data_IF_513166719738
#
_entry.id   IF_513166719738
#
_cell.length_a   1.000
_cell.length_b   1.000
_cell.length_c   1.000
_cell.angle_alpha   90.00
_cell.angle_beta   90.00
_cell.angle_gamma   90.00
#
_symmetry.space_group_name_H-M   'P 1'
#
loop_
_entity.id
_entity.type
_entity.pdbx_description
1 polymer ?
#
# COMPACT_ATOMS: atom_id res chain seq x y z
N UNK A 1 15.68 15.68 -0.11
CA UNK A 1 14.55 14.85 -1.41
C UNK A 1 15.40 15.28 -2.64
N UNK A 2 15.33 16.23 -3.60
CA UNK A 2 16.54 16.36 -4.57
C UNK A 2 17.16 15.93 -5.02
N UNK A 3 18.32 15.63 -3.85
CA UNK A 3 19.81 14.96 -4.25
C UNK A 3 19.37 13.20 -4.36
N UNK A 4 18.65 13.07 -4.12
CA UNK A 4 18.06 11.34 -3.65
C UNK A 4 16.81 11.18 -5.40
N UNK A 5 16.37 11.74 -5.61
CA UNK A 5 15.77 11.67 -6.98
C UNK A 5 16.71 11.62 -8.21
N UNK A 6 18.15 12.80 -7.89
CA UNK A 6 18.66 13.33 -8.97
C UNK A 6 19.78 11.58 -9.11
N UNK A 7 19.57 11.11 -7.98
CA UNK A 7 20.88 10.15 -8.08
C UNK A 7 20.32 9.18 -8.24
N UNK A 8 19.12 8.60 -8.02
CA UNK A 8 18.29 7.83 -8.67
C UNK A 8 18.01 7.76 -10.85
N UNK A 9 17.65 8.96 -10.90
CA UNK A 9 17.66 8.72 -12.23
C UNK A 9 19.20 8.99 -12.66
N UNK A 10 20.12 9.58 -12.31
CA UNK A 10 21.31 9.32 -12.96
C UNK A 10 22.34 7.98 -12.93
N UNK A 11 21.86 7.09 -11.74
CA UNK A 11 22.15 6.29 -11.76
C UNK A 11 21.65 4.67 -12.24
N UNK A 12 20.77 4.81 -12.38
CA UNK A 12 19.14 4.22 -13.22
C UNK A 12 18.64 3.40 -12.34
N UNK A 13 18.37 4.03 -11.04
CA UNK A 13 17.72 3.19 -10.18
C UNK A 13 16.05 3.29 -10.47
N UNK A 14 15.73 4.74 -10.56
CA UNK A 14 14.25 4.69 -10.76
C UNK A 14 14.25 5.85 -11.53
N UNK A 15 13.20 5.96 -12.87
CA UNK A 15 12.62 7.06 -13.94
C UNK A 15 11.19 7.30 -13.60
N UNK A 16 11.19 8.52 -13.71
CA UNK A 16 9.62 8.70 -14.79
C UNK A 16 8.97 8.33 -15.57
N UNK A 17 7.75 7.34 -15.13
CA UNK A 17 7.27 6.53 -16.13
C UNK A 17 7.08 7.62 -17.54
N UNK A 18 6.98 6.45 -18.97
CA UNK A 18 6.68 7.52 -19.71
C UNK A 18 7.29 9.07 -20.04
N UNK A 19 8.61 9.62 -19.43
CA UNK A 19 9.35 10.21 -19.57
C UNK A 19 9.06 11.31 -20.93
N UNK A 20 9.47 10.23 -22.05
CA UNK A 20 9.41 10.90 -23.32
C UNK A 20 7.82 11.44 -23.85
N UNK A 21 6.95 11.16 -23.17
CA UNK A 21 5.97 11.39 -23.58
C UNK A 21 4.96 12.90 -22.55
N UNK A 22 5.99 13.14 -22.31
CA UNK A 22 5.99 14.13 -20.91
C UNK A 22 5.69 13.65 -19.68
N UNK A 23 5.56 12.47 -19.50
CA UNK A 23 5.79 11.57 -17.62
C UNK A 23 4.11 11.24 -17.53
N UNK A 24 3.78 10.08 -16.62
CA UNK A 24 2.71 9.58 -16.40
C UNK A 24 3.06 9.60 -14.63
N UNK A 25 2.02 10.95 -14.53
CA UNK A 25 2.03 11.50 -12.74
C UNK A 25 1.59 10.14 -11.74
N UNK A 26 2.81 9.98 -10.46
CA UNK A 26 3.08 9.31 -9.90
C UNK A 26 2.83 7.64 -10.36
N UNK A 27 3.87 7.39 -11.55
CA UNK A 27 4.39 6.27 -12.24
C UNK A 27 5.83 6.35 -12.57
N UNK A 28 6.68 5.41 -12.18
CA UNK A 28 7.82 5.44 -11.79
C UNK A 28 8.34 3.70 -12.93
N UNK A 29 9.39 3.55 -13.55
CA UNK A 29 9.94 2.68 -13.98
C UNK A 29 11.47 2.44 -13.23
N UNK A 30 10.87 1.12 -12.91
CA UNK A 30 12.92 0.98 -12.43
C UNK A 30 13.95 0.60 -13.04
N UNK A 31 14.97 0.94 -13.12
CA UNK A 31 16.17 0.99 -14.10
C UNK A 31 16.64 -0.09 -13.95
N UNK A 32 17.83 -0.79 -14.32
CA UNK A 32 19.00 -1.67 -14.44
C UNK A 32 19.34 -1.87 -12.86
N UNK A 33 19.94 -0.99 -12.21
CA UNK A 33 20.07 -0.76 -10.57
C UNK A 33 18.60 -1.37 -9.74
N UNK A 34 17.69 -0.22 -10.30
CA UNK A 34 16.66 -0.73 -9.30
C UNK A 34 15.94 -1.34 -9.29
N UNK A 35 15.87 -2.41 -10.92
CA UNK A 35 14.88 -3.55 -10.50
C UNK A 35 15.70 -4.70 -9.66
N UNK A 36 16.86 -5.10 -10.15
CA UNK A 36 18.10 -5.56 -8.87
C UNK A 36 17.85 -5.39 -7.36
N UNK A 37 17.48 -4.10 -6.84
CA UNK A 37 17.45 -3.87 -5.68
C UNK A 37 16.11 -4.14 -5.35
N UNK A 38 14.62 -3.58 -6.19
CA UNK A 38 13.69 -4.12 -5.90
C UNK A 38 13.70 -5.63 -5.78
N UNK A 39 14.08 -6.57 -6.31
CA UNK A 39 14.32 -8.04 -6.31
C UNK A 39 14.72 -8.81 -4.95
N UNK A 40 15.82 -7.75 -4.85
CA UNK A 40 16.83 -7.92 -3.84
C UNK A 40 15.82 -7.94 -2.07
N UNK A 41 15.14 -6.69 -2.55
CA UNK A 41 13.82 -6.94 -1.21
C UNK A 41 12.93 -7.73 -1.06
N UNK A 42 12.55 -7.90 -2.03
CA UNK A 42 11.39 -8.63 -2.51
C UNK A 42 11.64 -10.27 -1.55
N UNK A 43 12.95 -10.47 -2.07
CA UNK A 43 13.58 -12.04 -2.18
C UNK A 43 14.12 -11.93 -0.61
N UNK A 44 14.37 -11.17 -0.18
CA UNK A 44 14.84 -10.89 1.18
C UNK A 44 13.39 -11.37 2.29
N UNK A 45 12.69 -10.24 1.85
CA UNK A 45 11.47 -10.44 2.24
C UNK A 45 10.48 -11.62 2.57
N UNK A 46 10.46 -12.54 1.18
CA UNK A 46 9.74 -14.04 0.94
C UNK A 46 10.62 -14.87 1.89
N UNK A 47 11.81 -14.32 1.90
CA UNK A 47 12.80 -15.70 2.82
C UNK A 47 12.52 -15.41 4.16
N UNK A 48 12.32 -14.39 4.82
CA UNK A 48 12.20 -14.34 6.35
C UNK A 48 10.35 -14.37 6.76
N UNK A 49 9.92 -14.45 5.39
CA UNK A 49 8.18 -14.50 6.19
C UNK A 49 7.45 -15.68 5.79
N UNK A 50 8.09 -16.20 4.45
CA UNK A 50 7.95 -18.18 4.01
C UNK A 50 8.64 -18.83 4.23
N UNK A 51 9.91 -18.81 3.75
CA UNK A 51 10.97 -19.70 3.42
C UNK A 51 11.46 -19.75 4.78
N UNK A 52 11.47 -19.20 5.38
CA UNK A 52 12.19 -19.64 6.78
C UNK A 52 11.66 -20.14 7.97
N UNK A 53 10.23 -20.20 7.89
CA UNK A 53 8.74 -20.11 8.13
C UNK A 53 8.20 -21.40 7.99
N UNK A 54 7.79 -22.15 9.16
CA UNK A 54 7.35 -23.57 8.90
C UNK A 54 6.07 -23.26 8.64
N UNK A 55 4.60 -22.19 9.41
CA UNK A 55 3.81 -21.83 9.84
C UNK A 55 3.52 -20.89 8.27
N UNK A 56 3.97 -20.39 7.87
CA UNK A 56 3.66 -19.48 6.97
C UNK A 56 3.64 -20.02 5.20
N UNK A 57 2.62 -19.73 4.60
CA UNK A 57 2.32 -20.36 3.19
C UNK A 57 2.09 -19.22 2.13
N UNK A 58 2.30 -19.38 0.57
CA UNK A 58 2.46 -18.63 -0.46
C UNK A 58 1.48 -18.56 -1.17
N UNK A 59 0.41 -17.46 -1.37
CA UNK A 59 -0.19 -17.36 -2.78
C UNK A 59 0.25 -16.05 -3.79
N UNK A 60 0.05 -16.12 -4.77
CA UNK A 60 -0.06 -15.20 -5.90
C UNK A 60 -1.58 -15.15 -6.59
N UNK A 61 -2.90 -14.10 -6.23
CA UNK A 61 -3.57 -14.19 -6.31
C UNK A 61 -4.00 -13.26 -7.70
N UNK A 62 -4.74 -13.03 -8.52
CA UNK A 62 -5.21 -12.18 -9.39
C UNK A 62 -5.42 -10.69 -9.23
N UNK A 63 -5.20 -9.55 -10.05
CA UNK A 63 -4.66 -8.66 -9.11
C UNK A 63 -6.55 -7.59 -10.14
N UNK A 64 -7.33 -7.90 -10.72
CA UNK A 64 -8.54 -7.98 -11.58
C UNK A 64 -9.67 -8.92 -10.33
N UNK A 65 -10.39 -8.20 -10.21
CA UNK A 65 -11.15 -8.88 -9.12
C UNK A 65 -12.56 -8.05 -9.42
N UNK A 66 -13.46 -8.78 -8.76
CA UNK A 66 -15.08 -8.41 -8.89
C UNK A 66 -15.35 -7.74 -7.93
N UNK A 67 -16.42 -6.72 -8.30
CA UNK A 67 -17.10 -5.24 -7.47
C UNK A 67 -17.16 -6.05 -6.06
N UNK A 68 -17.90 -7.22 -5.82
CA UNK A 68 -18.58 -8.34 -4.81
C UNK A 68 -17.16 -7.99 -3.27
N UNK A 69 -16.08 -8.75 -4.17
CA UNK A 69 -14.78 -8.74 -2.95
C UNK A 69 -14.97 -7.50 -2.45
N UNK A 70 -15.22 -5.92 -2.99
CA UNK A 70 -14.97 -4.73 -2.86
C UNK A 70 -15.80 -4.17 -1.93
N UNK A 71 -17.12 -4.65 -2.12
CA UNK A 71 -18.07 -4.30 -1.63
C UNK A 71 -18.64 -4.72 -0.03
N UNK A 72 -17.84 -6.32 -0.59
CA UNK A 72 -18.17 -6.67 1.52
C UNK A 72 -17.15 -6.63 2.12
N UNK A 73 -15.75 -6.26 1.98
CA UNK A 73 -14.63 -5.23 2.51
C UNK A 73 -15.11 -3.80 2.85
N UNK A 74 -16.12 -3.21 2.55
CA UNK A 74 -16.46 -1.92 2.60
C UNK A 74 -15.27 -1.00 1.33
N UNK A 75 -14.49 -1.82 0.95
CA UNK A 75 -13.80 -0.31 0.02
C UNK A 75 -14.53 0.35 -0.72
N UNK A 76 -15.34 -0.16 -1.61
CA UNK A 76 -16.33 0.73 -2.35
C UNK A 76 -17.07 2.34 -1.26
N UNK A 77 -17.51 1.79 -0.28
CA UNK A 77 -17.97 2.78 0.56
C UNK A 77 -16.92 3.65 0.92
N UNK A 78 -15.77 2.97 1.73
CA UNK A 78 -15.14 3.66 2.52
C UNK A 78 -13.93 4.25 2.33
N UNK A 79 -13.17 4.09 0.93
CA UNK A 79 -11.78 3.93 0.59
C UNK A 79 -11.77 5.05 -0.20
N UNK A 80 -12.54 6.00 0.25
CA UNK A 80 -12.09 7.84 -0.08
C UNK A 80 -11.45 8.69 0.34
N UNK A 81 -11.01 9.59 -0.75
CA UNK A 81 -10.25 10.87 -0.02
C UNK A 81 -11.76 12.18 -0.57
N UNK A 82 -11.09 12.65 0.57
CA UNK A 82 -11.83 14.04 0.09
C UNK A 82 -11.25 15.32 -0.75
N UNK A 83 -12.32 15.04 -1.95
CA UNK A 83 -11.61 15.81 -3.18
C UNK A 83 -11.98 17.43 -3.45
N UNK A 84 -11.20 18.08 -3.49
CA UNK A 84 -11.44 19.86 -3.77
C UNK A 84 -10.62 20.04 -5.79
N UNK A 85 -11.76 20.21 -6.14
CA UNK A 85 -11.09 21.15 -7.35
C UNK A 85 -11.24 22.37 -7.24
N UNK A 86 -10.02 23.14 -8.06
CA UNK A 86 -10.25 24.35 -7.95
C UNK A 86 -10.22 24.85 -9.50
N UNK A 87 -11.54 25.38 -9.25
CA UNK A 87 -12.04 26.18 -10.35
C UNK A 87 -11.59 27.04 -10.96
N UNK A 88 -10.67 27.81 -10.92
CA UNK A 88 -9.82 28.75 -11.88
C UNK A 88 -8.52 27.94 -12.82
N UNK A 89 -7.75 26.57 -12.44
CA UNK A 89 -6.95 26.01 -13.08
C UNK A 89 -6.97 24.95 -13.16
N UNK A 90 -8.33 23.98 -12.53
CA UNK A 90 -9.12 23.36 -12.60
C UNK A 90 -8.13 21.82 -13.06
N UNK A 91 -7.09 22.13 -11.62
CA UNK A 91 -5.80 21.56 -10.66
C UNK A 91 -7.25 20.79 -9.73
N UNK A 92 -6.91 19.65 -9.30
CA UNK A 92 -7.33 18.92 -8.07
C UNK A 92 -6.55 18.05 -6.87
N UNK A 93 -7.20 18.23 -5.72
CA UNK A 93 -6.54 18.44 -4.41
C UNK A 93 -7.34 17.67 -3.37
N UNK A 94 -6.22 16.99 -2.72
CA UNK A 94 -6.83 16.89 -1.20
C UNK A 94 -6.72 17.46 -0.42
N UNK A 95 -8.26 18.10 -0.17
CA UNK A 95 -9.25 18.95 0.85
C UNK A 95 -8.26 19.06 2.46
N UNK A 96 -8.09 17.52 2.79
CA UNK A 96 -7.15 17.73 4.03
C UNK A 96 -5.71 17.90 3.94
N UNK A 97 -5.17 17.94 2.70
CA UNK A 97 -3.72 18.54 2.67
C UNK A 97 -3.27 19.89 2.10
N UNK A 98 -4.56 20.79 1.92
CA UNK A 98 -4.28 22.28 1.28
C UNK A 98 -4.91 23.15 2.42
N UNK A 99 -4.91 24.20 2.23
CA UNK A 99 -5.40 25.77 3.22
C UNK A 99 -6.38 25.38 2.52
N UNK A 100 -6.91 27.25 2.25
CA UNK A 100 -8.17 27.75 1.49
C UNK A 100 -8.00 28.26 0.50
N UNK A 101 -6.45 28.23 -0.13
CA UNK A 101 -6.36 28.26 -1.39
C UNK A 101 -5.25 27.33 -2.08
N UNK A 102 -5.40 26.87 -3.38
CA UNK A 102 -4.86 26.18 -4.51
C UNK A 102 -3.45 26.40 -4.49
N UNK A 103 -2.96 25.14 -3.92
CA UNK A 103 -1.18 25.21 -4.08
C UNK A 103 -0.55 26.12 -5.40
N UNK A 104 -1.40 25.70 -6.44
CA UNK A 104 -0.72 25.52 -8.14
C UNK A 104 -0.80 27.27 -8.28
N UNK A 105 -2.20 27.92 -8.47
CA UNK A 105 -2.78 29.09 -8.89
C UNK A 105 -2.93 30.22 -7.80
N UNK A 106 -2.81 30.22 -6.14
CA UNK A 106 -3.44 30.68 -5.39
C UNK A 106 -4.78 31.15 -5.10
N UNK A 107 -5.89 30.67 -6.12
CA UNK A 107 -7.24 31.21 -5.95
C UNK A 107 -7.49 30.25 -5.11
N UNK A 108 -8.44 30.72 -4.59
CA UNK A 108 -9.39 30.61 -3.47
C UNK A 108 -10.86 30.18 -3.98
N UNK A 109 -10.57 29.97 -4.83
CA UNK A 109 -12.42 29.17 -5.76
C UNK A 109 -12.11 27.76 -5.98
N UNK A 110 -12.35 27.20 -4.57
CA UNK A 110 -12.55 25.91 -4.38
C UNK A 110 -13.54 25.16 -4.33
N UNK A 111 -14.14 24.16 -4.89
CA UNK A 111 -15.54 23.38 -5.24
C UNK A 111 -15.59 22.82 -3.48
N UNK A 112 -16.79 22.73 -2.75
CA UNK A 112 -16.80 21.87 -1.57
C UNK A 112 -16.51 20.18 -1.78
N UNK A 113 -15.97 19.92 -0.84
CA UNK A 113 -14.91 19.23 -0.30
C UNK A 113 -16.33 17.56 -0.97
N UNK A 114 -15.60 16.86 -1.86
CA UNK A 114 -16.64 15.70 -2.16
C UNK A 114 -15.76 14.32 -2.12
N UNK A 115 -16.13 13.16 -1.72
CA UNK A 115 -15.53 11.86 -1.53
C UNK A 115 -15.38 11.13 -2.73
N UNK A 116 -14.02 10.86 -3.08
CA UNK A 116 -13.49 10.00 -4.18
C UNK A 116 -12.79 8.74 -3.79
N UNK A 117 -13.23 7.40 -4.60
CA UNK A 117 -12.85 6.19 -3.99
C UNK A 117 -11.76 6.39 -5.27
N UNK A 118 -10.89 5.91 -4.07
CA UNK A 118 -9.54 5.37 -4.88
C UNK A 118 -9.25 4.55 -5.24
N UNK A 119 -10.11 3.74 -5.85
CA UNK A 119 -10.13 2.27 -6.88
C UNK A 119 -9.84 2.81 -7.91
N UNK A 120 -9.02 1.94 -8.60
CA UNK A 120 -9.08 2.47 -10.39
C UNK A 120 -10.58 0.90 -10.82
N UNK A 121 -11.29 1.50 -11.37
CA UNK A 121 -12.61 0.78 -11.94
C UNK A 121 -12.11 0.35 -13.60
N UNK A 122 -12.68 -0.98 -13.77
CA UNK A 122 -12.13 -1.22 -15.50
C UNK A 122 -13.03 -2.17 -15.83
N UNK A 123 -13.60 -2.45 -16.83
CA UNK A 123 -14.45 -3.09 -17.65
C UNK A 123 -13.62 -4.70 -17.97
N UNK A 124 -14.19 -5.77 -17.15
CA UNK A 124 -13.25 -7.27 -17.75
C UNK A 124 -14.85 -7.48 -18.93
N UNK A 125 -14.43 -7.17 -20.04
CA UNK A 125 -14.96 -7.90 -21.30
C UNK A 125 -15.39 -7.43 -22.18
N UNK A 126 -15.69 -7.30 -23.43
CA UNK A 126 -15.75 -7.14 -24.99
C UNK A 126 -16.52 -5.87 -24.86
N UNK A 127 -17.12 -5.51 -24.24
CA UNK A 127 -18.52 -4.64 -24.04
C UNK A 127 -18.45 -3.98 -22.95
N UNK A 128 -18.73 -2.63 -22.61
CA UNK A 128 -18.44 -1.65 -21.46
C UNK A 128 -19.90 -1.47 -20.54
N UNK A 129 -20.23 -2.57 -19.86
CA UNK A 129 -21.60 -2.72 -19.06
C UNK A 129 -21.43 -3.09 -17.57
N UNK A 130 -22.71 -2.78 -16.66
CA UNK A 130 -21.79 -3.39 -15.20
C UNK A 130 -21.91 -4.38 -15.02
N UNK A 131 -22.35 -5.42 -15.58
CA UNK A 131 -22.20 -7.01 -15.83
C UNK A 131 -20.54 -6.76 -15.84
N UNK A 132 -19.57 -6.51 -16.40
CA UNK A 132 -18.15 -6.55 -17.17
C UNK A 132 -17.44 -5.66 -16.14
N UNK A 133 -18.22 -4.60 -15.19
CA UNK A 133 -17.32 -4.28 -14.06
C UNK A 133 -16.43 -4.90 -12.98
N UNK A 134 -14.89 -4.90 -13.49
CA UNK A 134 -14.27 -4.82 -12.42
C UNK A 134 -13.10 -4.30 -11.55
N UNK A 135 -12.09 -3.97 -11.25
CA UNK A 135 -11.36 -3.32 -10.35
C UNK A 135 -9.70 -3.88 -10.13
N UNK A 136 -9.01 -3.05 -10.24
CA UNK A 136 -7.41 -3.81 -9.75
C UNK A 136 -7.33 -3.30 -8.44
N UNK A 137 -7.09 -4.16 -7.84
CA UNK A 137 -7.20 -4.28 -6.15
C UNK A 137 -5.88 -3.01 -5.46
N UNK A 138 -6.48 -2.62 -4.68
CA UNK A 138 -5.85 -1.16 -3.92
C UNK A 138 -4.74 -1.99 -2.73
N UNK A 139 -5.31 -3.11 -2.40
CA UNK A 139 -4.47 -4.20 -1.13
C UNK A 139 -4.17 -5.89 -1.89
N UNK A 140 -3.28 -6.49 -1.52
CA UNK A 140 -3.47 -7.66 -1.74
C UNK A 140 -3.71 -8.65 -0.58
N UNK A 141 -4.26 -8.30 0.57
CA UNK A 141 -4.74 -8.89 1.62
C UNK A 141 -5.56 -9.66 0.90
N UNK A 142 -7.11 -8.96 0.52
CA UNK A 142 -8.19 -9.75 -0.14
C UNK A 142 -8.02 -10.75 -1.03
N UNK A 143 -6.83 -10.93 -1.44
CA UNK A 143 -7.03 -12.47 -2.11
C UNK A 143 -6.20 -13.69 -1.31
N UNK A 144 -5.71 -12.96 0.13
CA UNK A 144 -5.84 -13.81 0.98
C UNK A 144 -7.00 -14.63 1.92
N UNK A 145 -7.81 -13.51 1.95
CA UNK A 145 -8.99 -13.87 2.54
C UNK A 145 -10.15 -14.98 1.75
N UNK A 146 -10.27 -14.52 0.72
CA UNK A 146 -10.93 -15.45 -0.71
C UNK A 146 -10.28 -16.76 -0.63
N UNK A 147 -8.89 -16.97 -0.17
CA UNK A 147 -8.64 -18.03 -0.92
C UNK A 147 -8.17 -18.83 0.50
N UNK A 148 -8.85 -18.13 1.73
CA UNK A 148 -8.44 -19.04 2.97
C UNK A 148 -8.93 -20.31 2.87
N UNK A 149 -9.95 -20.61 2.77
CA UNK A 149 -10.44 -21.92 2.79
C UNK A 149 -9.80 -22.91 1.88
N UNK A 150 -9.21 -22.30 0.69
CA UNK A 150 -8.23 -23.26 -0.13
C UNK A 150 -7.31 -23.72 -0.10
N UNK A 151 -6.33 -22.55 0.85
CA UNK A 151 -5.50 -22.99 0.96
C UNK A 151 -5.04 -23.74 2.60
N UNK A 152 -6.26 -23.57 3.20
CA UNK A 152 -6.42 -24.41 4.90
C UNK A 152 -6.50 -26.35 4.09
N UNK A 153 -7.38 -26.28 3.41
CA UNK A 153 -7.63 -27.44 2.74
C UNK A 153 -6.66 -28.23 1.75
N UNK A 154 -5.60 -27.57 1.23
CA UNK A 154 -4.49 -27.93 0.59
C UNK A 154 -2.92 -28.28 1.37
N UNK A 155 -3.25 -27.13 1.92
CA UNK A 155 -2.14 -27.16 3.33
C UNK A 155 -1.99 -27.98 4.56
N UNK A 156 -3.36 -28.30 5.19
CA UNK A 156 -3.42 -28.92 6.25
C UNK A 156 -2.97 -27.93 7.74
N UNK A 157 -2.78 -26.90 7.57
CA UNK A 157 -2.69 -25.98 8.12
C UNK A 157 -3.58 -25.59 9.19
N UNK A 158 -3.33 -25.40 10.25
CA UNK A 158 -4.10 -24.96 11.49
C UNK A 158 -3.59 -23.74 11.85
N UNK A 159 -4.54 -22.53 12.63
CA UNK A 159 -4.36 -21.43 13.29
C UNK A 159 -3.33 -21.74 14.71
N UNK A 160 -2.44 -21.39 14.64
CA UNK A 160 -1.67 -19.91 13.98
C UNK A 160 -1.30 -20.30 12.96
N UNK A 161 -1.49 -19.90 11.66
CA UNK A 161 -0.69 -19.71 10.65
C UNK A 161 -0.95 -18.88 9.64
N UNK A 162 0.04 -18.41 8.83
CA UNK A 162 0.08 -17.36 7.90
C UNK A 162 -0.40 -17.99 6.67
N UNK A 163 -0.78 -16.50 5.46
CA UNK A 163 -0.25 -16.42 4.18
C UNK A 163 -0.14 -15.20 3.65
N UNK A 164 0.93 -15.47 3.16
CA UNK A 164 1.74 -14.53 2.97
C UNK A 164 1.62 -13.93 1.25
N UNK A 165 1.62 -12.79 0.63
CA UNK A 165 1.78 -12.38 -0.74
C UNK A 165 2.70 -10.95 -1.17
N UNK A 166 3.09 -11.34 -2.55
CA UNK A 166 3.65 -9.98 -2.72
C UNK A 166 3.60 -10.00 -4.43
N UNK A 167 2.59 -8.81 -4.53
CA UNK A 167 2.59 -7.79 -5.23
C UNK A 167 2.41 -6.79 -5.89
N UNK A 168 1.41 -6.56 -6.63
CA UNK A 168 1.09 -5.21 -7.63
C UNK A 168 -0.16 -4.36 -6.75
N UNK A 169 -0.41 -3.72 -6.21
CA UNK A 169 -1.87 -2.63 -5.95
C UNK A 169 -1.53 -1.50 -6.47
N UNK A 170 -2.96 -0.98 -6.67
CA UNK A 170 -3.27 0.40 -7.02
C UNK A 170 -4.15 1.29 -6.29
N UNK A 171 -3.45 2.19 -6.03
CA UNK A 171 -4.73 3.55 -5.63
C UNK A 171 -4.39 4.98 -6.09
N UNK A 172 -5.79 5.12 -6.85
CA UNK A 172 -5.58 6.42 -7.87
C UNK A 172 -6.12 7.79 -7.05
N UNK A 173 -4.29 7.83 -6.51
CA UNK A 173 -3.94 8.77 -5.46
C UNK A 173 -3.94 10.38 -6.66
N UNK A 174 -4.80 10.98 -5.45
CA UNK A 174 -5.09 12.48 -5.77
C UNK A 174 -4.31 13.35 -6.02
N UNK A 175 -3.40 13.71 -4.77
CA UNK A 175 -1.95 14.28 -4.88
C UNK A 175 -1.15 13.57 -4.53
N UNK A 176 -0.33 13.47 -5.84
CA UNK A 176 1.51 12.59 -5.50
C UNK A 176 2.42 13.89 -4.79
N UNK A 177 2.88 12.79 -3.62
CA UNK A 177 4.07 13.54 -3.29
C UNK A 177 5.12 13.06 -2.76
N UNK A 178 6.73 13.13 -2.61
CA UNK A 178 7.66 12.57 -1.96
C UNK A 178 7.85 11.13 -2.76
N UNK A 179 8.04 11.88 -4.07
CA UNK A 179 8.98 10.54 -5.09
C UNK A 179 7.63 9.15 -5.16
N UNK A 180 9.08 7.71 -4.93
CA UNK A 180 8.00 6.83 -5.33
C UNK A 180 7.14 6.64 -3.64
N UNK A 181 6.97 7.50 -2.85
CA UNK A 181 6.00 7.17 -1.35
C UNK A 181 4.59 7.48 -1.87
N UNK A 182 4.47 8.28 -2.51
CA UNK A 182 2.90 8.60 -3.18
C UNK A 182 3.14 7.82 -4.39
N UNK A 183 2.64 7.05 -4.75
CA UNK A 183 2.44 6.14 -6.26
C UNK A 183 0.91 5.61 -6.43
N UNK A 184 0.47 5.35 -8.60
CA UNK A 184 -0.94 4.98 -8.13
C UNK A 184 -0.64 3.32 -8.31
N UNK A 185 0.97 2.88 -8.84
CA UNK A 185 1.19 1.32 -8.69
C UNK A 185 2.37 1.09 -8.18
N UNK A 186 2.27 0.26 -7.10
CA UNK A 186 3.26 -0.29 -6.64
C UNK A 186 3.32 -1.34 -5.98
N UNK A 187 4.35 -2.23 -5.20
CA UNK A 187 4.27 -3.58 -4.81
C UNK A 187 4.13 -3.41 -3.26
N UNK A 188 3.66 -3.97 -2.91
CA UNK A 188 3.28 -4.65 -1.22
C UNK A 188 3.81 -6.09 -1.24
N UNK A 189 3.88 -6.21 0.36
CA UNK A 189 4.34 -7.41 0.82
C UNK A 189 3.52 -7.68 2.08
N UNK A 190 2.53 -8.38 2.03
CA UNK A 190 1.43 -8.74 3.12
C UNK A 190 1.13 -9.97 3.76
N UNK A 191 1.48 -10.00 4.75
CA UNK A 191 1.35 -11.07 5.64
C UNK A 191 -0.51 -11.39 6.54
N UNK A 192 -1.36 -12.11 6.02
CA UNK A 192 -1.99 -12.30 6.91
C UNK A 192 -2.27 -13.49 8.06
N UNK A 193 -2.06 -13.46 8.83
CA UNK A 193 -1.70 -14.54 10.14
C UNK A 193 -2.59 -14.83 11.15
N UNK A 194 -3.61 -15.82 10.94
CA UNK A 194 -4.52 -16.15 11.18
C UNK A 194 -4.62 -16.89 12.20
N UNK A 195 -5.57 -16.67 14.01
CA UNK A 195 -4.77 -17.07 15.12
C UNK A 195 -6.20 -17.16 15.96
N UNK A 196 -6.07 -18.16 16.71
CA UNK A 196 -7.17 -18.05 17.65
C UNK A 196 -7.55 -16.64 18.52
N UNK A 197 -8.80 -16.14 18.75
CA UNK A 197 -8.67 -15.00 19.05
C UNK A 197 -8.53 -14.75 20.33
N UNK A 198 -8.46 -15.55 21.28
CA UNK A 198 -7.66 -15.99 22.89
C UNK A 198 -6.48 -15.19 22.76
N UNK A 199 -5.20 -15.63 21.59
CA UNK A 199 -4.14 -15.21 21.47
C UNK A 199 -4.36 -14.24 20.36
N UNK A 200 -4.71 -13.31 19.98
CA UNK A 200 -4.58 -12.26 18.96
C UNK A 200 -3.57 -11.22 19.85
N UNK A 201 -3.70 -10.74 20.62
CA UNK A 201 -2.90 -9.75 21.20
C UNK A 201 -1.51 -10.35 21.68
N UNK A 202 -1.17 -11.34 21.56
CA UNK A 202 -0.14 -11.99 21.87
C UNK A 202 0.46 -11.80 20.70
N UNK A 203 0.18 -12.64 19.60
CA UNK A 203 0.52 -12.67 18.06
C UNK A 203 0.55 -11.57 17.76
N UNK A 204 -0.02 -10.26 17.86
CA UNK A 204 0.32 -8.88 17.60
C UNK A 204 2.01 -8.25 18.26
N UNK A 205 1.70 -8.53 19.28
CA UNK A 205 3.11 -7.99 20.32
C UNK A 205 4.37 -8.70 19.63
N UNK A 206 3.85 -10.20 19.54
CA UNK A 206 5.02 -11.29 18.25
C UNK A 206 5.84 -10.29 17.53
N UNK A 207 4.72 -9.95 16.54
CA UNK A 207 4.85 -9.08 15.32
C UNK A 207 5.51 -8.27 15.06
N UNK A 208 4.78 -6.94 15.82
CA UNK A 208 5.86 -5.89 16.44
C UNK A 208 7.62 -5.82 16.36
N UNK A 209 7.44 -7.17 17.60
CA UNK A 209 8.97 -7.25 18.06
C UNK A 209 9.89 -7.90 16.35
N UNK A 210 9.50 -8.68 16.08
CA UNK A 210 9.64 -10.02 14.30
C UNK A 210 10.11 -8.81 13.63
N UNK A 211 9.26 -7.58 13.11
CA UNK A 211 9.46 -6.74 12.11
C UNK A 211 10.26 -5.92 12.18
N UNK A 212 10.07 -5.10 14.06
CA UNK A 212 11.58 -4.24 14.12
C UNK A 212 12.42 -5.00 13.60
N UNK A 213 12.88 -6.12 14.35
CA UNK A 213 14.05 -6.92 14.31
C UNK A 213 14.50 -6.57 12.41
N UNK A 214 13.61 -7.27 11.73
CA UNK A 214 14.14 -7.52 10.36
C UNK A 214 14.59 -6.38 10.01
N UNK A 215 14.15 -5.45 10.40
CA UNK A 215 14.41 -3.44 9.34
C UNK A 215 16.04 -3.81 9.97
N UNK A 216 16.37 -3.66 11.39
CA UNK A 216 17.78 -3.59 12.54
C UNK A 216 18.65 -4.78 11.43
N UNK A 217 17.83 -6.33 11.54
CA UNK A 217 19.04 -6.79 10.84
C UNK A 217 19.39 -6.51 9.22
N UNK A 218 18.59 -5.54 8.63
CA UNK A 218 19.33 -5.59 7.34
C UNK A 218 20.38 -4.07 7.62
N UNK A 219 20.46 -3.90 8.41
CA UNK A 219 21.30 -2.67 8.73
C UNK A 219 20.90 -1.41 8.94
N UNK A 220 19.30 -1.08 8.94
CA UNK A 220 18.72 -0.07 9.27
C UNK A 220 19.45 0.55 10.76
N UNK A 221 19.81 2.01 10.93
CA UNK A 221 20.28 2.31 11.77
C UNK A 221 19.13 2.61 13.25
N UNK A 222 19.10 2.53 14.27
CA UNK A 222 17.97 2.43 15.59
C UNK A 222 17.66 4.03 15.52
N UNK A 223 18.77 5.19 15.29
CA UNK A 223 17.55 6.37 15.85
C UNK A 223 17.10 6.73 14.15
N UNK A 224 16.87 5.77 13.23
CA UNK A 224 16.25 6.02 12.03
C UNK A 224 15.15 5.22 12.14
N UNK A 225 14.95 4.49 12.97
CA UNK A 225 13.46 3.79 13.12
C UNK A 225 12.85 3.36 14.37
N UNK A 226 11.44 3.70 14.38
CA UNK A 226 10.71 4.03 15.61
C UNK A 226 9.51 2.61 15.21
N UNK A 227 8.57 2.47 16.40
CA UNK A 227 7.63 1.62 16.54
C UNK A 227 6.47 3.25 16.79
N UNK A 228 5.40 3.23 16.21
CA UNK A 228 4.52 4.03 16.44
C UNK A 228 2.94 3.03 16.50
N UNK A 229 2.55 3.25 17.91
CA UNK A 229 1.15 3.08 17.72
C UNK A 229 0.29 3.81 17.55
N UNK A 230 -1.09 3.54 16.85
CA UNK A 230 -1.80 4.82 16.51
C UNK A 230 -2.80 4.59 17.56
N UNK A 231 -3.66 5.99 17.69
CA UNK A 231 -4.17 6.87 18.40
C UNK A 231 -5.13 5.76 17.94
N UNK A 232 -6.60 6.71 19.18
CA UNK A 232 -8.00 5.30 18.80
C UNK A 232 -8.93 6.15 17.77
N UNK A 233 -8.36 7.41 17.33
CA UNK A 233 -9.42 8.35 16.08
C UNK A 233 -8.26 7.48 14.98
N UNK A 234 -6.80 7.49 14.79
CA UNK A 234 -6.91 6.74 13.69
C UNK A 234 -6.85 5.61 13.01
N UNK A 235 -7.31 4.45 14.38
CA UNK A 235 -8.01 2.97 14.11
C UNK A 235 -8.60 3.58 12.91
N UNK A 236 -8.17 2.04 12.21
CA UNK A 236 -9.51 1.65 11.33
C UNK A 236 -10.61 0.59 12.05
N UNK A 237 -11.96 1.05 11.13
CA UNK A 237 -13.27 0.62 12.14
C UNK A 237 -13.11 -1.04 12.43
N UNK A 238 -12.40 -1.46 11.53
CA UNK A 238 -11.77 -3.31 11.95
C UNK A 238 -10.71 -3.69 13.10
N UNK A 239 -9.89 -2.72 13.29
CA UNK A 239 -9.02 -3.18 13.69
C UNK A 239 -9.16 -2.97 15.34
N UNK A 240 -8.71 -3.94 16.36
CA UNK A 240 -8.48 -3.59 18.02
C UNK A 240 -7.04 -3.22 17.80
N UNK A 241 -5.75 -2.87 17.39
CA UNK A 241 -4.40 -2.30 17.16
C UNK A 241 -3.94 -1.84 16.03
N UNK A 242 -3.33 -1.05 15.99
CA UNK A 242 -2.63 -0.64 15.08
C UNK A 242 -1.03 -0.18 15.15
N UNK A 243 -0.09 -0.37 14.63
CA UNK A 243 1.05 0.48 15.24
C UNK A 243 2.27 0.43 13.34
N UNK A 244 2.70 1.17 13.56
CA UNK A 244 3.62 1.34 12.38
C UNK A 244 5.11 1.49 12.20
N UNK A 245 5.63 0.19 11.83
CA UNK A 245 6.90 0.26 12.09
C UNK A 245 7.80 2.04 10.57
N UNK A 246 7.53 3.15 11.25
CA UNK A 246 8.30 4.12 10.75
C UNK A 246 9.54 4.64 10.54
N UNK A 247 10.14 5.38 8.98
CA UNK A 247 11.40 5.76 8.85
C UNK A 247 11.76 7.21 8.90
N UNK A 248 12.97 7.15 9.56
CA UNK A 248 12.98 9.06 9.74
C UNK A 248 13.63 9.70 8.30
N UNK A 249 12.88 9.70 7.12
CA UNK A 249 12.66 10.38 6.25
C UNK A 249 13.40 11.69 6.09
N UNK A 250 13.67 12.05 4.68
CA UNK A 250 14.29 13.66 4.78
C UNK A 250 13.64 14.63 5.16
N UNK A 251 11.72 14.13 4.51
CA UNK A 251 10.40 14.80 4.92
C UNK A 251 10.34 14.49 6.44
N UNK A 252 10.52 13.70 7.43
CA UNK A 252 10.03 13.59 8.43
C UNK A 252 9.96 11.61 9.01
N UNK A 253 9.01 11.42 9.99
CA UNK A 253 8.69 10.15 10.53
C UNK A 253 7.67 9.86 8.92
N UNK A 254 8.20 8.83 8.78
CA UNK A 254 6.88 8.49 7.97
C UNK A 254 6.59 6.82 7.91
N UNK A 255 5.38 6.22 7.45
CA UNK A 255 5.27 4.40 7.49
C UNK A 255 5.99 3.88 6.59
N UNK A 256 6.86 2.83 6.73
CA UNK A 256 7.10 1.32 5.88
C UNK A 256 6.77 0.39 6.02
N UNK A 257 6.12 0.40 7.15
CA UNK A 257 4.92 -1.21 7.13
C UNK A 257 4.11 -0.87 8.36
N UNK A 258 2.65 -1.00 8.21
CA UNK A 258 1.66 -1.51 9.23
C UNK A 258 1.61 -2.55 9.94
N UNK A 259 1.53 -2.88 10.95
CA UNK A 259 0.96 -4.06 11.73
C UNK A 259 -0.39 -4.01 12.62
N UNK A 260 -1.10 -4.78 12.07
CA UNK A 260 -2.60 -4.74 12.82
C UNK A 260 -2.92 -5.92 13.23
N UNK A 261 -3.98 -5.36 14.13
CA UNK A 261 -4.73 -6.95 14.67
C UNK A 261 -6.31 -6.08 14.80
#
# INVERSE_FOLDING_TARGET
MEKIVNLCKRRGFIFPSAEIYGGFRSTYDYGPLGVNMLRNVKDAWWRAMVQERDEVVGIDAAILSTPKIWEASGHLANFTDPLVDCRSCHERWRADKIGDRCPNCGSTDLTEPRAFNLMFKTYAGPVESEATVAYLRPETAQGMFVNFLNVLQTTRKKPPFGIAQVGKSFRNEITPQNFVFRTREFEQMELEYFVPPDEASTWFEYWLETRMAWYRDLGIPDDKLRLRHHEADELSHYSAGTADVEFLFPWGWDELEGIAN
#
